data_IF_724546725132
#
_entry.id   IF_724546725132
#
_cell.length_a   1.000
_cell.length_b   1.000
_cell.length_c   1.000
_cell.angle_alpha   90.00
_cell.angle_beta   90.00
_cell.angle_gamma   90.00
#
_symmetry.space_group_name_H-M   'P 1'
#
loop_
_entity.id
_entity.type
_entity.pdbx_description
1 polymer ?
#
# COMPACT_ATOMS: atom_id res chain seq x y z
N UNK A 1 7.25 -25.23 -16.59
CA UNK A 1 6.12 -24.93 -17.70
C UNK A 1 6.15 -24.11 -18.33
N UNK A 2 6.44 -23.63 -19.22
CA UNK A 2 6.52 -22.41 -20.15
C UNK A 2 5.35 -21.54 -20.03
N UNK A 3 5.42 -20.20 -19.79
CA UNK A 3 4.69 -19.46 -19.52
C UNK A 3 3.85 -18.93 -20.87
N UNK A 4 2.75 -18.44 -21.18
CA UNK A 4 2.27 -18.17 -22.07
C UNK A 4 2.34 -16.96 -22.48
N UNK A 5 3.30 -16.38 -22.83
CA UNK A 5 3.79 -14.89 -23.19
C UNK A 5 2.49 -14.33 -23.90
N UNK A 6 1.45 -13.65 -23.71
CA UNK A 6 0.73 -13.00 -24.09
C UNK A 6 1.26 -11.60 -24.86
N UNK A 7 1.61 -11.82 -25.37
CA UNK A 7 2.60 -10.56 -26.67
C UNK A 7 0.97 -9.80 -26.92
N UNK A 8 1.34 -8.61 -26.54
CA UNK A 8 0.31 -7.56 -26.95
C UNK A 8 1.24 -6.78 -28.45
N UNK A 9 0.09 -7.22 -29.54
CA UNK A 9 0.20 -6.91 -30.86
C UNK A 9 0.02 -5.41 -30.43
N UNK A 10 1.30 -5.00 -31.22
CA UNK A 10 1.59 -3.60 -31.38
C UNK A 10 0.57 -2.98 -32.25
N UNK A 11 0.37 -1.90 -31.91
CA UNK A 11 -0.87 -0.65 -32.56
C UNK A 11 -0.41 -0.27 -33.84
N UNK A 12 -1.14 -1.39 -34.36
CA UNK A 12 -1.07 -1.47 -35.92
C UNK A 12 -2.89 -0.43 -36.85
N UNK A 13 -3.21 -0.52 -36.34
CA UNK A 13 -4.50 0.36 -36.59
C UNK A 13 -5.50 0.59 -35.49
N UNK A 14 -6.14 1.57 -35.91
CA UNK A 14 -7.28 2.38 -35.12
C UNK A 14 -8.02 1.32 -35.20
N UNK A 15 -9.18 1.07 -33.81
CA UNK A 15 -9.57 -0.33 -33.88
C UNK A 15 -11.44 0.58 -34.02
N UNK A 16 -11.41 1.87 -34.47
CA UNK A 16 -12.91 2.17 -35.13
C UNK A 16 -12.75 2.18 -36.51
N UNK A 17 -12.11 3.16 -37.07
CA UNK A 17 -12.05 3.31 -38.54
C UNK A 17 -10.90 2.67 -39.25
N UNK A 18 -10.01 1.59 -38.80
CA UNK A 18 -8.99 1.47 -39.90
C UNK A 18 -7.68 1.92 -39.99
N UNK A 19 -7.62 2.81 -39.57
CA UNK A 19 -6.51 3.94 -40.11
C UNK A 19 -5.13 3.40 -39.33
N UNK A 20 -3.73 3.29 -40.13
CA UNK A 20 -3.02 2.76 -39.66
C UNK A 20 -2.11 3.96 -39.58
N UNK A 21 -1.07 3.81 -38.62
CA UNK A 21 -0.07 4.94 -38.46
C UNK A 21 1.08 5.17 -39.93
N UNK A 22 1.29 6.19 -40.32
CA UNK A 22 1.97 6.08 -41.72
C UNK A 22 3.85 6.26 -41.22
N UNK A 23 4.02 5.03 -42.03
CA UNK A 23 5.78 5.27 -42.43
C UNK A 23 6.19 6.07 -43.59
N UNK A 24 5.70 6.82 -44.12
CA UNK A 24 6.45 8.18 -45.10
C UNK A 24 6.93 8.71 -44.55
N UNK A 25 8.21 9.46 -45.42
CA UNK A 25 9.04 10.62 -44.86
C UNK A 25 8.49 11.76 -45.29
N UNK A 26 7.08 12.12 -45.57
CA UNK A 26 6.86 13.24 -45.99
C UNK A 26 6.37 14.23 -45.03
N UNK A 27 6.35 15.15 -45.44
CA UNK A 27 6.15 16.53 -44.26
C UNK A 27 4.51 16.72 -43.71
N UNK A 28 3.67 15.46 -43.73
CA UNK A 28 2.51 15.50 -43.42
C UNK A 28 2.71 15.07 -42.16
N UNK A 29 1.76 15.55 -40.91
CA UNK A 29 1.58 15.06 -39.94
C UNK A 29 1.48 13.55 -39.80
N UNK A 30 2.50 12.77 -38.87
CA UNK A 30 2.72 11.40 -38.70
C UNK A 30 1.14 10.97 -37.55
N UNK A 31 0.54 9.87 -37.98
CA UNK A 31 -0.55 9.63 -37.52
C UNK A 31 -0.31 8.72 -36.11
N UNK A 32 -0.70 9.55 -35.08
CA UNK A 32 -0.22 8.79 -33.56
C UNK A 32 -1.64 8.14 -33.03
N UNK A 33 -1.90 6.76 -32.96
CA UNK A 33 -2.85 6.36 -32.03
C UNK A 33 -2.28 6.19 -30.64
N UNK A 34 -3.66 6.51 -29.82
CA UNK A 34 -4.00 6.95 -28.73
C UNK A 34 -4.57 5.87 -28.11
N UNK A 35 -3.93 5.26 -26.73
CA UNK A 35 -4.91 3.86 -26.01
C UNK A 35 -6.18 4.33 -25.44
N UNK A 36 -7.31 3.52 -25.74
CA UNK A 36 -8.58 3.89 -25.01
C UNK A 36 -8.30 4.25 -23.12
N UNK A 37 -8.24 5.65 -22.74
CA UNK A 37 -8.58 6.65 -21.74
C UNK A 37 -8.99 5.31 -20.44
N UNK A 38 -9.58 4.09 -20.92
CA UNK A 38 -9.74 3.72 -19.42
C UNK A 38 -9.33 2.82 -19.26
N UNK A 39 -9.60 1.69 -20.32
CA UNK A 39 -8.77 0.37 -20.59
C UNK A 39 -7.70 -0.03 -20.67
N UNK A 40 -7.14 1.12 -21.67
CA UNK A 40 -5.37 0.52 -22.22
C UNK A 40 -5.92 -0.16 -23.61
N UNK A 41 -6.78 -0.94 -23.40
CA UNK A 41 -6.42 -1.98 -24.06
C UNK A 41 -7.03 -2.23 -26.18
N UNK A 42 -7.83 -1.15 -26.46
CA UNK A 42 -7.85 -0.58 -27.75
C UNK A 42 -7.02 0.48 -27.93
N UNK A 43 -6.70 0.63 -29.23
CA UNK A 43 -6.02 1.88 -30.00
C UNK A 43 -7.02 2.83 -30.94
N UNK A 44 -6.92 4.43 -30.97
CA UNK A 44 -7.74 5.29 -31.73
C UNK A 44 -6.65 6.35 -31.99
N UNK A 45 -7.01 6.64 -33.39
CA UNK A 45 -6.77 7.62 -33.84
C UNK A 45 -6.96 8.87 -33.59
N UNK A 46 -8.09 9.31 -32.78
CA UNK A 46 -8.53 10.37 -32.60
C UNK A 46 -9.36 10.14 -31.10
N UNK A 47 -9.85 10.97 -30.16
CA UNK A 47 -10.70 11.37 -29.06
C UNK A 47 -12.52 10.44 -29.94
N UNK A 48 -12.34 11.31 -31.14
CA UNK A 48 -13.93 10.97 -31.67
C UNK A 48 -13.80 9.49 -32.31
N UNK A 49 -12.83 8.66 -32.77
CA UNK A 49 -12.66 7.61 -33.01
C UNK A 49 -13.36 7.02 -31.69
N UNK A 50 -12.67 7.01 -30.82
CA UNK A 50 -12.94 6.45 -29.37
C UNK A 50 -14.79 6.82 -29.07
N UNK A 51 -15.03 7.56 -29.05
CA UNK A 51 -16.13 7.95 -28.68
C UNK A 51 -17.50 7.25 -29.82
N UNK A 52 -16.84 7.87 -31.24
CA UNK A 52 -17.89 6.77 -31.83
C UNK A 52 -18.15 5.04 -31.86
N UNK A 53 -16.62 4.19 -31.20
CA UNK A 53 -16.60 3.08 -30.52
C UNK A 53 -17.39 2.66 -29.36
N UNK A 54 -17.75 3.59 -29.03
CA UNK A 54 -18.29 3.55 -27.04
C UNK A 54 -18.82 2.54 -27.06
N UNK A 55 -19.97 2.63 -28.09
CA UNK A 55 -21.26 1.75 -27.14
C UNK A 55 -21.09 0.27 -27.80
N UNK A 56 -20.18 0.06 -28.88
CA UNK A 56 -19.38 -1.08 -29.11
C UNK A 56 -18.23 -1.34 -27.78
N UNK A 57 -17.57 -0.99 -27.30
CA UNK A 57 -16.51 -1.17 -26.37
C UNK A 57 -16.87 -1.00 -24.87
N UNK A 58 -17.37 -0.16 -24.67
CA UNK A 58 -18.03 -0.13 -23.31
C UNK A 58 -18.47 -1.14 -22.08
N UNK A 59 -18.89 -2.60 -22.68
CA UNK A 59 -19.10 -3.29 -22.21
C UNK A 59 -17.69 -4.40 -21.72
N UNK A 60 -17.15 -3.92 -22.56
CA UNK A 60 -15.99 -5.04 -22.03
C UNK A 60 -14.44 -3.91 -21.57
N UNK A 61 -14.70 -3.01 -21.74
CA UNK A 61 -14.17 -1.56 -21.01
C UNK A 61 -13.43 -2.07 -19.82
N UNK A 62 -12.58 -2.51 -19.67
CA UNK A 62 -12.10 -2.54 -18.13
C UNK A 62 -10.55 -2.22 -18.24
N UNK A 63 -10.27 -1.10 -16.45
CA UNK A 63 -9.41 -1.01 -16.30
C UNK A 63 -8.49 -1.71 -16.05
N UNK A 64 -7.07 -2.12 -16.24
CA UNK A 64 -6.44 -2.63 -16.00
C UNK A 64 -5.94 -2.53 -14.38
N UNK A 65 -5.88 -3.78 -13.39
CA UNK A 65 -5.43 -3.87 -11.88
C UNK A 65 -3.45 -2.98 -11.96
N UNK A 66 -3.99 -2.97 -10.35
CA UNK A 66 -2.31 -1.96 -10.09
C UNK A 66 -2.03 -3.12 -9.31
N UNK A 67 -0.88 -3.66 -9.67
CA UNK A 67 0.30 -4.17 -8.78
C UNK A 67 0.97 -3.81 -7.68
N UNK A 68 0.44 -3.62 -6.50
CA UNK A 68 1.37 -3.17 -5.70
C UNK A 68 1.72 -3.82 -4.42
N UNK A 69 2.88 -3.37 -3.86
CA UNK A 69 3.93 -4.48 -2.95
C UNK A 69 3.62 -3.39 -2.02
N UNK A 70 3.57 -3.71 -0.70
CA UNK A 70 3.82 -3.65 0.54
C UNK A 70 4.66 -3.58 1.25
N UNK A 71 5.68 -2.82 1.76
CA UNK A 71 6.87 -3.56 2.38
C UNK A 71 6.89 -2.91 3.63
N UNK A 72 6.50 -4.09 5.12
CA UNK A 72 5.97 -3.34 6.47
C UNK A 72 7.70 -2.64 6.87
N UNK A 73 7.90 -1.44 7.74
CA UNK A 73 8.65 -1.00 8.53
C UNK A 73 10.23 -1.53 7.28
N UNK A 74 10.14 -1.76 6.01
CA UNK A 74 11.16 -2.06 5.31
C UNK A 74 13.30 -1.73 5.69
N UNK A 75 12.75 -0.83 6.46
CA UNK A 75 14.54 -0.14 7.58
C UNK A 75 14.73 -0.82 8.59
N UNK A 76 13.71 -1.39 9.02
CA UNK A 76 13.74 -2.44 10.52
C UNK A 76 13.94 -3.58 10.38
N UNK A 77 13.12 -3.96 9.69
CA UNK A 77 12.31 -5.35 9.91
C UNK A 77 12.83 -6.06 8.54
N UNK A 78 13.79 -6.66 8.25
CA UNK A 78 14.74 -7.20 7.22
C UNK A 78 15.13 -8.83 7.31
N UNK A 79 15.44 -9.58 8.35
CA UNK A 79 15.43 -10.83 8.50
C UNK A 79 14.09 -11.32 9.19
N UNK A 80 13.14 -12.51 8.41
CA UNK A 80 12.99 -12.16 6.92
C UNK A 80 11.76 -10.47 6.73
N UNK A 81 12.28 -9.93 6.18
CA UNK A 81 11.41 -8.97 5.70
C UNK A 81 10.28 -9.71 5.42
N UNK A 82 8.91 -8.40 5.77
CA UNK A 82 7.71 -8.92 5.79
C UNK A 82 6.82 -7.98 4.44
N UNK A 83 6.60 -8.62 3.70
CA UNK A 83 6.07 -7.69 2.86
C UNK A 83 4.38 -8.77 1.84
N UNK A 84 3.78 -7.74 1.56
CA UNK A 84 2.57 -8.52 0.29
C UNK A 84 2.61 -7.30 -1.14
N UNK A 85 2.64 -8.42 -1.81
CA UNK A 85 2.28 -7.98 -3.74
C UNK A 85 0.51 -8.46 -3.98
N UNK A 86 0.31 -6.96 -4.12
CA UNK A 86 -1.36 -7.36 -4.42
C UNK A 86 -2.02 -6.97 -6.03
N UNK A 87 -2.51 -7.72 -6.31
CA UNK A 87 -3.16 -6.58 -7.61
C UNK A 87 -4.42 -6.58 -7.31
N UNK A 88 -4.58 -5.07 -7.75
CA UNK A 88 -5.90 -4.81 -7.17
C UNK A 88 -6.58 -3.85 -8.16
N UNK A 89 -8.07 -4.33 -8.04
CA UNK A 89 -9.18 -3.70 -9.51
C UNK A 89 -8.53 -2.25 -8.98
N UNK A 90 -8.83 -1.51 -10.40
CA UNK A 90 -8.19 -0.13 -10.24
C UNK A 90 -9.81 0.52 -9.60
N UNK A 91 -10.63 0.50 -9.73
CA UNK A 91 -12.38 0.58 -9.31
C UNK A 91 -12.57 0.40 -8.24
N UNK A 92 -11.68 -0.66 -6.97
CA UNK A 92 -11.56 -0.85 -5.97
C UNK A 92 -11.45 0.69 -5.07
N UNK A 93 -12.41 0.67 -3.60
CA UNK A 93 -11.85 1.92 -2.84
C UNK A 93 -11.02 1.02 -1.99
N UNK A 94 -10.05 2.74 -1.49
CA UNK A 94 -9.35 2.10 -0.25
C UNK A 94 -9.39 1.53 1.00
N UNK A 95 -10.88 1.84 1.70
CA UNK A 95 -11.27 1.11 2.70
C UNK A 95 -10.82 -0.62 2.23
N UNK A 96 -11.55 -0.73 1.21
CA UNK A 96 -11.55 -2.11 0.57
C UNK A 96 -9.64 -2.68 0.11
N UNK A 97 -9.47 -1.89 0.14
CA UNK A 97 -7.62 -2.05 0.01
C UNK A 97 -7.21 -2.25 1.10
N UNK A 98 -7.46 -1.43 2.37
CA UNK A 98 -7.11 -1.84 3.65
C UNK A 98 -7.63 -2.82 4.06
N UNK A 99 -9.01 -3.44 4.17
CA UNK A 99 -9.70 -4.89 3.73
C UNK A 99 -8.85 -6.18 3.93
N UNK A 100 -8.22 -5.87 2.56
CA UNK A 100 -7.61 -7.03 1.54
C UNK A 100 -6.33 -6.91 2.55
N UNK A 101 -5.33 -6.09 3.02
CA UNK A 101 -4.24 -5.48 4.01
C UNK A 101 -4.65 -6.51 5.24
N UNK A 102 -5.24 -6.34 5.51
CA UNK A 102 -5.57 -6.60 7.20
C UNK A 102 -6.01 -8.51 6.67
N UNK A 103 -6.60 -9.29 5.80
CA UNK A 103 -6.57 -9.88 5.58
C UNK A 103 -4.98 -11.12 4.80
N UNK A 104 -4.02 -9.92 3.87
CA UNK A 104 -3.19 -10.47 3.49
C UNK A 104 -1.72 -10.42 4.84
N UNK A 105 -2.24 -9.92 5.88
CA UNK A 105 -1.35 -9.42 6.74
C UNK A 105 -1.67 -10.21 8.03
N UNK A 106 -2.83 -10.81 7.81
CA UNK A 106 -3.27 -11.68 9.50
C UNK A 106 -3.87 -11.09 10.31
N UNK A 107 -3.99 -9.55 10.58
CA UNK A 107 -4.24 -8.88 11.21
C UNK A 107 -5.98 -8.33 11.77
N UNK A 108 -6.37 -8.41 12.93
CA UNK A 108 -7.28 -8.44 13.50
C UNK A 108 -8.51 -7.11 12.89
N UNK A 109 -7.57 -6.03 12.15
CA UNK A 109 -8.97 -4.65 12.40
C UNK A 109 -9.48 -3.96 13.09
N UNK A 110 -8.30 -4.26 14.00
CA UNK A 110 -8.73 -3.20 15.46
C UNK A 110 -8.24 -1.83 15.83
N UNK A 111 -6.98 -1.42 15.21
CA UNK A 111 -7.22 -0.34 15.32
C UNK A 111 -7.04 0.99 13.93
N UNK A 112 -6.77 1.59 13.62
CA UNK A 112 -6.65 3.43 12.68
C UNK A 112 -5.86 3.13 11.66
N UNK A 113 -6.00 3.72 10.49
CA UNK A 113 -5.24 3.38 9.06
C UNK A 113 -5.56 4.40 8.67
N UNK A 114 -4.49 5.03 7.77
CA UNK A 114 -4.22 5.95 6.51
C UNK A 114 -3.70 5.52 5.48
N UNK A 115 -3.83 6.21 4.47
CA UNK A 115 -2.78 5.71 2.97
C UNK A 115 -2.70 7.78 2.84
N UNK A 116 -0.96 7.68 2.45
CA UNK A 116 -0.51 8.89 2.79
C UNK A 116 0.18 9.35 1.39
N UNK A 117 0.04 10.41 0.72
CA UNK A 117 1.48 10.38 -0.01
C UNK A 117 2.60 11.50 0.39
N UNK A 118 3.63 11.34 0.55
CA UNK A 118 4.98 12.11 0.54
C UNK A 118 4.73 13.71 0.11
N UNK A 119 4.95 15.29 0.57
CA UNK A 119 5.22 16.38 0.81
C UNK A 119 6.75 15.83 0.20
N UNK A 120 7.37 16.10 -1.58
CA UNK A 120 8.86 16.05 -1.91
C UNK A 120 9.53 17.31 -1.12
N UNK A 121 8.96 18.00 -0.29
CA UNK A 121 9.36 19.13 0.23
C UNK A 121 10.06 19.02 1.49
N UNK A 122 9.35 17.74 1.73
CA UNK A 122 9.71 17.52 3.50
C UNK A 122 10.60 16.76 3.59
N UNK A 123 12.07 17.11 4.47
CA UNK A 123 13.05 16.28 4.82
C UNK A 123 13.26 15.83 5.92
N UNK A 124 13.50 14.69 5.97
CA UNK A 124 13.14 13.82 7.50
C UNK A 124 14.38 14.44 8.45
N UNK A 125 15.79 14.44 7.89
CA UNK A 125 16.70 14.65 8.53
C UNK A 125 16.50 16.25 9.58
N UNK A 126 16.34 17.15 8.98
CA UNK A 126 15.89 18.70 9.26
C UNK A 126 14.97 18.69 10.35
N UNK A 127 13.68 17.97 9.87
CA UNK A 127 12.73 18.20 10.71
C UNK A 127 12.48 17.39 11.47
N UNK A 128 13.39 16.03 12.25
CA UNK A 128 13.27 15.04 13.17
C UNK A 128 14.39 15.91 13.96
N UNK A 129 15.14 17.06 13.38
CA UNK A 129 16.15 17.76 14.40
C UNK A 129 14.97 18.91 15.14
N UNK A 130 14.10 19.50 14.05
CA UNK A 130 13.79 20.59 14.72
C UNK A 130 12.45 20.08 15.35
N UNK A 131 11.64 19.03 15.47
CA UNK A 131 10.76 18.29 16.30
C UNK A 131 11.63 18.13 17.75
N UNK A 132 12.96 17.70 17.92
CA UNK A 132 13.54 17.13 19.32
C UNK A 132 13.69 18.56 19.71
N UNK A 133 14.09 19.49 19.02
CA UNK A 133 14.87 21.11 19.52
C UNK A 133 13.42 21.77 20.12
N UNK A 134 12.41 21.99 18.88
CA UNK A 134 11.12 22.48 19.71
C UNK A 134 10.54 22.07 20.20
N UNK A 135 10.22 20.73 20.25
CA UNK A 135 9.68 20.08 21.71
C UNK A 135 9.39 20.91 23.29
N UNK A 136 10.25 22.03 23.44
CA UNK A 136 10.71 22.73 24.45
C UNK A 136 10.43 23.87 24.55
N UNK A 137 9.86 24.81 23.39
CA UNK A 137 9.58 26.19 23.47
C UNK A 137 7.97 26.22 22.79
N UNK A 138 7.42 25.33 22.46
CA UNK A 138 6.23 25.31 21.78
C UNK A 138 4.94 25.49 23.61
N UNK A 139 5.15 25.97 24.41
CA UNK A 139 4.20 25.92 25.71
C UNK A 139 3.68 27.55 24.95
N UNK A 140 3.96 28.56 24.32
CA UNK A 140 3.77 29.75 24.55
C UNK A 140 3.14 30.14 22.93
N UNK A 141 3.08 29.25 21.91
CA UNK A 141 2.65 29.66 20.39
C UNK A 141 2.00 28.56 19.84
N UNK A 142 0.89 28.27 20.22
CA UNK A 142 -0.21 27.61 18.90
C UNK A 142 -0.91 26.90 17.86
N UNK A 143 0.33 27.99 16.65
CA UNK A 143 0.41 28.44 15.76
C UNK A 143 1.50 27.62 14.45
N UNK A 144 2.82 26.85 15.26
CA UNK A 144 3.49 25.87 15.20
C UNK A 144 3.07 24.34 14.15
N UNK A 145 2.36 24.05 13.50
CA UNK A 145 1.91 23.07 13.01
C UNK A 145 3.71 21.91 12.23
N UNK A 146 4.28 22.70 12.77
CA UNK A 146 5.59 21.77 11.69
C UNK A 146 5.79 21.75 10.43
N UNK A 147 6.75 20.96 9.72
CA UNK A 147 6.83 21.17 8.50
C UNK A 147 5.69 19.62 7.59
N UNK A 148 4.83 20.25 6.48
CA UNK A 148 4.04 19.28 6.18
C UNK A 148 4.61 18.09 5.22
N UNK A 149 4.44 17.17 6.35
CA UNK A 149 5.02 15.71 5.59
C UNK A 149 4.00 15.13 4.10
N UNK A 150 2.96 14.95 4.39
CA UNK A 150 1.88 14.45 3.36
C UNK A 150 1.68 15.83 2.55
N UNK A 151 1.32 15.51 1.57
CA UNK A 151 0.03 16.13 0.80
C UNK A 151 -1.29 16.18 0.60
N UNK A 152 -1.16 14.44 0.76
CA UNK A 152 -2.65 13.39 1.01
C UNK A 152 -2.60 13.08 1.65
N UNK A 153 -3.35 13.01 2.47
CA UNK A 153 -4.18 11.61 3.53
C UNK A 153 -5.66 11.42 2.81
N UNK A 154 -5.91 10.10 3.19
CA UNK A 154 -7.23 9.58 2.71
C UNK A 154 -7.23 8.00 4.39
N UNK A 155 -8.21 8.97 5.06
CA UNK A 155 -8.10 8.06 6.21
C UNK A 155 -9.53 7.55 6.15
N UNK A 156 -9.84 6.43 7.34
CA UNK A 156 -11.22 6.28 7.51
C UNK A 156 -12.27 6.86 8.14
N UNK A 157 -13.55 7.00 7.95
CA UNK A 157 -14.44 7.86 8.84
C UNK A 157 -14.34 7.95 10.17
N UNK A 158 -14.38 8.52 11.19
CA UNK A 158 -14.14 8.35 12.44
C UNK A 158 -15.11 7.05 13.48
N UNK A 159 -14.59 6.13 13.39
CA UNK A 159 -14.59 5.35 13.84
C UNK A 159 -14.03 5.51 15.87
N UNK A 160 -12.73 6.55 15.51
CA UNK A 160 -12.11 6.85 16.78
C UNK A 160 -13.18 8.08 17.24
N UNK A 161 -13.72 7.69 18.06
CA UNK A 161 -14.60 8.80 18.84
C UNK A 161 -13.57 9.48 20.27
N UNK A 162 -13.84 10.89 20.79
CA UNK A 162 -12.79 12.24 21.12
C UNK A 162 -12.13 10.59 22.55
N UNK A 163 -12.39 9.50 22.83
CA UNK A 163 -11.43 8.39 23.54
C UNK A 163 -10.84 7.90 23.28
N UNK A 164 -10.73 7.73 22.12
CA UNK A 164 -9.62 6.44 21.32
C UNK A 164 -8.44 6.64 21.91
N UNK A 165 -7.68 5.43 22.31
CA UNK A 165 -6.10 5.46 22.55
C UNK A 165 -5.12 6.49 20.98
N UNK A 166 -5.73 5.86 20.52
CA UNK A 166 -5.37 5.99 18.61
C UNK A 166 -5.37 7.74 18.56
N UNK A 167 -6.39 8.08 19.10
CA UNK A 167 -6.34 9.63 18.65
C UNK A 167 -6.17 10.79 19.57
N UNK A 168 -5.15 9.95 20.84
CA UNK A 168 -4.63 10.78 21.57
C UNK A 168 -3.21 11.52 21.60
N UNK A 169 -2.27 10.70 20.44
CA UNK A 169 -1.16 11.00 20.25
C UNK A 169 -0.39 10.99 19.05
N UNK A 170 -1.49 9.43 18.51
CA UNK A 170 -0.42 9.33 17.24
C UNK A 170 -0.61 9.84 15.91
N UNK A 171 -2.02 10.91 15.85
CA UNK A 171 -2.06 11.23 14.66
C UNK A 171 -1.29 12.68 14.72
N UNK A 172 -0.62 13.53 15.70
CA UNK A 172 0.07 14.69 15.62
C UNK A 172 0.75 15.26 14.96
N UNK A 173 2.28 14.20 14.32
CA UNK A 173 3.21 14.53 13.31
C UNK A 173 2.37 14.01 11.97
N UNK A 174 1.18 13.46 11.81
CA UNK A 174 0.29 13.02 10.41
C UNK A 174 -0.34 13.83 9.99
N UNK A 175 -0.81 15.10 10.89
CA UNK A 175 -1.65 16.24 10.38
C UNK A 175 -1.08 17.83 10.31
N UNK A 176 -1.40 18.05 9.39
CA UNK A 176 -1.25 19.43 8.63
C UNK A 176 -2.08 19.74 8.30
N UNK A 177 -2.48 21.91 8.46
CA UNK A 177 -3.45 22.68 7.99
C UNK A 177 -3.79 22.28 6.36
N UNK A 178 -2.29 21.74 5.47
CA UNK A 178 -2.13 22.20 4.09
C UNK A 178 -2.39 21.03 3.39
N UNK A 179 -2.79 19.67 4.45
CA UNK A 179 -2.68 18.87 3.64
C UNK A 179 -4.12 18.29 3.35
N UNK A 180 -4.10 17.77 1.96
CA UNK A 180 -5.67 17.61 1.82
C UNK A 180 -6.13 16.44 2.07
N UNK A 181 -7.39 16.23 2.72
CA UNK A 181 -7.62 14.74 3.27
C UNK A 181 -9.09 14.49 2.82
N UNK A 182 -8.90 12.98 2.24
CA UNK A 182 -10.05 12.10 1.46
C UNK A 182 -10.71 11.27 2.60
N UNK A 183 -12.02 10.64 2.35
CA UNK A 183 -12.05 9.33 2.95
C UNK A 183 -11.90 8.33 2.29
N UNK A 184 -11.36 7.11 2.74
CA UNK A 184 -10.92 6.26 2.11
C UNK A 184 -12.26 5.05 1.57
N UNK A 185 -13.40 5.73 2.04
CA UNK A 185 -14.51 4.46 1.98
C UNK A 185 -15.15 5.43 0.22
N UNK A 186 -14.93 6.53 -0.01
CA UNK A 186 -15.61 6.79 -1.05
C UNK A 186 -14.23 7.06 -2.55
N UNK A 187 -13.28 6.73 -2.06
CA UNK A 187 -12.05 7.07 -3.03
C UNK A 187 -11.69 5.81 -3.26
N UNK A 188 -11.91 5.51 -4.84
CA UNK A 188 -11.44 4.83 -5.61
C UNK A 188 -9.80 5.12 -5.72
N UNK A 189 -9.20 4.17 -6.14
CA UNK A 189 -7.56 4.12 -6.32
C UNK A 189 -7.31 4.36 -7.60
N UNK A 190 -8.29 4.40 -8.70
CA UNK A 190 -8.09 4.77 -10.22
C UNK A 190 -7.89 6.17 -10.21
N UNK A 191 -8.46 7.07 -9.19
CA UNK A 191 -9.05 8.24 -8.93
C UNK A 191 -7.78 9.55 -8.21
N UNK A 192 -7.09 8.34 -7.59
CA UNK A 192 -5.55 9.24 -7.14
C UNK A 192 -4.22 8.36 -7.75
N UNK A 193 -4.45 7.01 -8.21
CA UNK A 193 -2.93 6.43 -9.31
C UNK A 193 -3.10 7.14 -9.88
N UNK A 194 -3.89 7.05 -10.93
CA UNK A 194 -3.76 7.80 -12.14
C UNK A 194 -3.63 9.00 -12.63
N UNK A 195 -3.74 9.97 -11.25
CA UNK A 195 -3.84 11.37 -11.02
C UNK A 195 -2.29 11.79 -10.87
N UNK A 196 -2.04 12.95 -11.84
CA UNK A 196 -0.57 13.58 -12.18
C UNK A 196 0.03 14.05 -11.12
N UNK A 197 -1.16 14.76 -10.00
CA UNK A 197 -0.55 15.39 -8.89
C UNK A 197 -0.01 14.15 -7.53
N UNK A 198 -0.42 13.21 -7.90
CA UNK A 198 0.22 11.79 -6.76
C UNK A 198 0.79 10.67 -7.96
N UNK A 199 1.15 10.69 -9.15
CA UNK A 199 1.26 9.43 -9.28
C UNK A 199 2.63 9.55 -9.39
N UNK A 200 3.72 10.46 -8.87
CA UNK A 200 5.10 9.99 -8.69
C UNK A 200 5.22 10.71 -7.23
N UNK A 201 4.43 10.44 -6.07
CA UNK A 201 4.90 10.35 -5.48
C UNK A 201 4.92 9.23 -4.08
N UNK A 202 5.70 9.01 -2.94
CA UNK A 202 6.35 8.11 -2.05
C UNK A 202 4.46 7.89 -1.96
N UNK A 203 4.28 6.56 -1.15
CA UNK A 203 2.97 6.39 -0.71
C UNK A 203 3.47 5.35 0.53
N UNK A 204 2.84 5.92 1.31
CA UNK A 204 2.53 4.85 2.53
C UNK A 204 1.30 4.51 3.05
N UNK A 205 1.49 3.32 3.85
CA UNK A 205 -0.19 3.00 4.35
C UNK A 205 0.29 2.57 5.64
N UNK A 206 -0.01 3.11 6.82
CA UNK A 206 -0.27 3.53 8.12
C UNK A 206 -1.15 2.60 8.75
N UNK A 207 -0.96 1.72 9.46
CA UNK A 207 -2.07 0.42 10.60
C UNK A 207 -1.56 1.07 11.79
N UNK A 208 -2.15 1.42 12.91
CA UNK A 208 -1.76 1.10 14.01
C UNK A 208 -1.41 2.26 14.53
N UNK A 209 -1.87 3.34 14.39
CA UNK A 209 -0.99 5.10 15.03
C UNK A 209 -0.76 4.96 16.50
N UNK A 210 -0.57 3.80 17.74
CA UNK A 210 0.27 3.37 18.89
C UNK A 210 1.43 2.76 18.12
N UNK A 211 1.35 1.93 17.92
CA UNK A 211 2.34 0.84 17.47
C UNK A 211 3.18 1.25 16.01
N UNK A 212 2.64 2.34 15.16
CA UNK A 212 3.18 2.43 13.81
C UNK A 212 3.74 1.76 13.11
N UNK A 213 2.85 0.83 12.54
CA UNK A 213 2.79 0.06 11.55
C UNK A 213 2.34 0.38 10.30
N UNK A 214 3.86 1.05 9.90
CA UNK A 214 4.06 1.79 8.74
C UNK A 214 4.64 0.69 6.99
N UNK A 215 3.64 0.81 6.25
CA UNK A 215 4.30 0.52 4.98
C UNK A 215 4.54 1.03 4.16
N UNK A 216 5.57 1.30 3.15
CA UNK A 216 6.15 1.90 2.24
C UNK A 216 5.51 1.04 0.84
N UNK A 217 4.93 1.34 -0.07
CA UNK A 217 3.70 1.17 -1.15
C UNK A 217 4.70 1.33 -2.42
N UNK A 218 5.30 0.32 -2.93
CA UNK A 218 5.69 0.23 -3.96
C UNK A 218 4.91 -0.14 -5.48
N UNK A 219 4.63 0.90 -6.30
CA UNK A 219 4.05 0.70 -7.81
C UNK A 219 4.75 -0.55 -8.82
N UNK A 220 4.46 -1.75 -8.83
CA UNK A 220 5.27 -2.54 -9.30
C UNK A 220 4.83 -2.41 -10.91
N UNK A 221 3.68 -2.34 -11.63
CA UNK A 221 2.88 -1.86 -12.49
C UNK A 221 1.49 -2.36 -12.85
N UNK A 222 1.19 -2.68 -14.03
CA UNK A 222 -0.39 -3.27 -13.81
C UNK A 222 -0.66 -4.34 -14.18
N UNK A 223 -1.47 -4.77 -14.08
CA UNK A 223 -2.41 -6.96 -14.58
C UNK A 223 -3.31 -6.38 -15.50
N UNK A 224 -3.83 -7.88 -15.95
CA UNK A 224 -5.23 -7.91 -16.34
C UNK A 224 -6.02 -7.88 -15.39
N UNK A 225 -7.24 -7.05 -15.79
CA UNK A 225 -8.60 -6.97 -14.33
C UNK A 225 -9.33 -8.35 -14.29
N UNK A 226 -9.55 -7.94 -12.84
CA UNK A 226 -9.90 -9.43 -12.08
C UNK A 226 -11.30 -8.84 -11.74
N UNK A 227 -12.09 -9.52 -10.62
CA UNK A 227 -13.18 -9.08 -10.10
C UNK A 227 -13.01 -8.77 -8.44
N UNK A 228 -11.80 -9.60 -7.71
CA UNK A 228 -11.09 -9.96 -6.50
C UNK A 228 -10.03 -8.88 -6.74
N UNK A 229 -9.43 -8.97 -5.43
CA UNK A 229 -8.04 -8.63 -4.91
C UNK A 229 -7.50 -9.91 -4.95
N UNK A 230 -6.03 -9.65 -5.26
CA UNK A 230 -5.20 -11.35 -4.86
C UNK A 230 -4.12 -10.97 -4.56
N UNK A 231 -3.67 -11.65 -4.01
CA UNK A 231 -2.23 -11.68 -3.17
C UNK A 231 -1.38 -12.70 -4.25
N UNK A 232 -0.78 -11.63 -5.10
CA UNK A 232 0.60 -12.63 -5.98
C UNK A 232 1.90 -13.13 -5.09
N UNK A 233 1.92 -12.32 -4.08
CA UNK A 233 3.62 -12.89 -3.86
C UNK A 233 3.37 -12.24 -2.27
N UNK A 234 4.34 -12.75 -1.45
CA UNK A 234 4.42 -12.22 -0.30
C UNK A 234 5.71 -12.88 0.68
N UNK A 235 6.41 -12.62 1.80
CA UNK A 235 7.27 -13.16 2.59
C UNK A 235 7.18 -12.48 4.10
N UNK A 236 7.69 -13.54 5.14
CA UNK A 236 7.31 -13.31 6.29
C UNK A 236 6.23 -13.17 6.58
N UNK A 237 6.10 -13.76 8.16
CA UNK A 237 4.91 -13.79 8.98
C UNK A 237 4.54 -12.59 9.39
N UNK A 238 2.87 -12.38 9.32
CA UNK A 238 1.99 -11.16 9.74
C UNK A 238 2.02 -10.76 11.03
N UNK A 239 2.85 -9.75 11.02
CA UNK A 239 3.18 -9.40 12.76
C UNK A 239 1.81 -9.18 13.77
N UNK A 240 2.48 -9.62 14.87
CA UNK A 240 1.52 -9.98 16.16
C UNK A 240 0.79 -8.94 16.21
N UNK A 241 -0.51 -8.65 16.59
CA UNK A 241 -1.41 -7.66 17.33
C UNK A 241 -0.85 -7.06 18.62
N UNK A 242 -0.80 -5.83 18.24
CA UNK A 242 -0.27 -5.39 19.93
C UNK A 242 0.92 -5.22 20.08
N UNK A 243 2.14 -6.12 19.46
CA UNK A 243 3.30 -5.89 19.46
C UNK A 243 3.84 -4.26 18.71
N UNK A 244 5.17 -4.03 19.22
CA UNK A 244 5.51 -2.88 19.09
C UNK A 244 6.82 -3.38 18.03
N UNK A 245 7.64 -2.73 16.97
CA UNK A 245 8.93 -2.81 16.40
C UNK A 245 9.64 -3.70 16.99
N UNK A 246 10.17 -3.32 18.17
CA UNK A 246 10.92 -3.60 19.05
C UNK A 246 10.63 -4.67 19.23
N UNK A 247 9.03 -5.00 19.45
CA UNK A 247 8.63 -6.37 20.99
C UNK A 247 8.53 -7.62 19.55
N UNK A 248 8.54 -6.86 18.21
CA UNK A 248 8.04 -8.33 17.34
C UNK A 248 9.37 -9.03 16.81
N UNK A 249 10.53 -7.70 17.19
CA UNK A 249 11.81 -8.29 16.76
C UNK A 249 12.44 -9.10 18.00
N UNK A 250 12.02 -8.78 18.94
CA UNK A 250 12.28 -9.72 20.33
C UNK A 250 11.63 -10.92 20.55
N UNK A 251 10.68 -11.10 19.56
CA UNK A 251 9.32 -12.45 19.62
C UNK A 251 10.52 -13.19 18.66
N UNK A 252 10.79 -12.82 17.28
CA UNK A 252 11.59 -14.02 16.40
C UNK A 252 12.79 -14.12 17.28
N UNK A 253 13.35 -13.55 18.06
CA UNK A 253 14.57 -13.71 18.87
C UNK A 253 14.72 -14.87 19.68
N UNK A 254 13.42 -14.79 20.10
CA UNK A 254 13.06 -15.62 21.14
C UNK A 254 12.78 -16.56 20.08
N UNK A 255 11.99 -17.11 19.30
CA UNK A 255 11.74 -18.20 18.56
C UNK A 255 12.84 -18.68 17.44
N UNK A 256 14.23 -17.92 17.23
CA UNK A 256 15.51 -18.29 16.81
C UNK A 256 16.18 -19.01 18.22
N UNK A 257 16.10 -18.43 19.81
CA UNK A 257 16.64 -19.51 20.38
C UNK A 257 16.47 -20.97 20.90
N UNK A 258 17.50 -21.71 20.51
CA UNK A 258 17.47 -22.92 20.74
C UNK A 258 17.39 -23.00 22.83
N UNK A 259 17.70 -21.88 23.40
CA UNK A 259 17.37 -21.97 25.10
C UNK A 259 16.89 -20.86 25.60
N UNK A 260 15.65 -20.87 25.34
CA UNK A 260 14.80 -19.62 25.29
C UNK A 260 14.89 -18.83 27.24
N UNK A 261 15.33 -17.52 27.58
CA UNK A 261 14.98 -17.58 28.55
C UNK A 261 13.61 -17.41 29.32
N UNK A 262 13.71 -16.63 30.46
CA UNK A 262 12.21 -16.66 31.15
C UNK A 262 11.70 -15.39 29.82
N UNK A 263 11.45 -14.05 30.42
CA UNK A 263 11.01 -13.34 28.96
C UNK A 263 11.00 -13.70 28.09
N UNK A 264 11.76 -14.91 26.88
CA UNK A 264 11.78 -15.08 25.92
C UNK A 264 10.16 -16.29 25.13
N UNK A 265 10.41 -16.67 27.03
CA UNK A 265 9.28 -18.26 27.22
C UNK A 265 7.56 -17.18 27.24
N UNK A 266 7.90 -16.24 28.08
CA UNK A 266 6.53 -15.56 28.35
C UNK A 266 6.20 -14.73 27.20
N UNK A 267 7.07 -13.97 26.17
CA UNK A 267 6.92 -13.23 25.26
C UNK A 267 6.42 -14.22 23.70
N UNK A 268 6.75 -15.41 23.96
CA UNK A 268 6.45 -16.74 23.20
C UNK A 268 4.99 -17.50 23.43
N UNK A 269 4.74 -17.50 25.04
CA UNK A 269 3.54 -17.67 25.07
C UNK A 269 2.54 -16.77 25.25
N UNK A 270 2.54 -15.41 25.24
CA UNK A 270 1.74 -14.43 24.79
C UNK A 270 1.31 -14.33 23.30
N UNK A 271 2.21 -14.52 22.19
CA UNK A 271 2.01 -14.92 21.02
C UNK A 271 0.95 -16.06 20.79
N UNK A 272 1.54 -16.94 21.37
CA UNK A 272 0.29 -19.03 20.80
C UNK A 272 -0.51 -18.59 21.95
N UNK A 273 -1.22 -17.92 22.60
CA UNK A 273 -2.41 -18.01 23.51
C UNK A 273 -3.06 -16.60 23.75
N UNK A 274 -2.35 -15.29 23.89
CA UNK A 274 -3.14 -14.20 24.08
C UNK A 274 -3.31 -13.31 23.01
N UNK A 275 -2.14 -13.15 21.70
CA UNK A 275 -2.27 -12.44 20.74
C UNK A 275 -3.54 -12.48 19.52
N UNK A 276 -4.18 -11.47 19.44
CA UNK A 276 -5.29 -11.92 18.82
C UNK A 276 -5.29 -12.35 17.16
N UNK A 277 -3.81 -12.08 16.59
CA UNK A 277 -3.37 -13.27 15.07
C UNK A 277 -2.36 -14.40 15.31
N UNK A 278 -2.41 -14.62 17.26
CA UNK A 278 -1.69 -15.79 17.18
C UNK A 278 -1.48 -16.96 16.55
N UNK A 279 -0.32 -17.74 16.77
CA UNK A 279 -0.52 -19.11 15.91
C UNK A 279 0.03 -19.69 17.14
N UNK A 280 -0.97 -21.11 17.54
CA UNK A 280 -0.54 -21.72 18.18
C UNK A 280 0.51 -23.02 17.84
N UNK A 281 1.22 -22.85 16.96
CA UNK A 281 2.08 -23.45 16.17
C UNK A 281 3.31 -22.58 16.36
N UNK A 282 3.00 -21.27 16.24
CA UNK A 282 4.26 -20.24 16.92
C UNK A 282 5.13 -19.28 15.08
N UNK A 283 6.07 -19.36 14.74
CA UNK A 283 6.17 -18.21 14.01
C UNK A 283 6.97 -19.44 12.67
N UNK A 284 6.99 -20.53 13.00
CA UNK A 284 7.54 -21.87 12.23
C UNK A 284 6.36 -22.20 11.14
N UNK A 285 5.71 -21.59 10.66
CA UNK A 285 5.01 -22.46 9.42
C UNK A 285 4.27 -23.64 10.00
N UNK A 286 3.90 -24.04 10.65
CA UNK A 286 3.15 -25.46 10.59
C UNK A 286 4.08 -26.48 10.90
N UNK A 287 5.39 -26.53 11.37
CA UNK A 287 5.90 -27.41 11.42
C UNK A 287 6.13 -27.65 13.67
N UNK A 288 5.71 -28.34 13.82
CA UNK A 288 6.23 -29.25 15.75
C UNK A 288 7.87 -28.15 15.90
N UNK A 289 7.74 -27.34 16.45
CA UNK A 289 9.28 -26.92 17.07
C UNK A 289 10.32 -28.17 16.73
N UNK A 290 11.05 -28.22 16.01
CA UNK A 290 12.15 -28.66 15.53
C UNK A 290 12.98 -29.03 17.22
N UNK A 291 12.25 -29.78 18.11
CA UNK A 291 13.39 -30.27 19.14
C UNK A 291 14.31 -30.93 18.61
N UNK A 292 15.26 -30.17 18.21
CA UNK A 292 17.29 -30.53 18.41
C UNK A 292 17.20 -31.47 19.49
N UNK A 293 17.23 -33.14 19.24
CA UNK A 293 16.87 -33.92 20.28
C UNK A 293 18.21 -33.71 20.74
N UNK A 294 18.95 -33.48 21.92
CA UNK A 294 19.71 -34.37 22.24
C UNK A 294 19.57 -35.41 23.35
N UNK A 295 20.13 -36.62 23.43
CA UNK A 295 20.36 -38.10 24.50
C UNK A 295 21.42 -37.31 25.17
#
# INVERSE_FOLDING_TARGET
MSTPNSFASPASVCDNCGKTPSTSTSSSPKLQLSKCSRCKAKWYCSEACQIADWDAHRPACKRPNYILQFNLVPDIIRDPAVFRTLSVPATTTFAKLHNALQVAFGWANTHGYDFAWADPAYDSDENEALDREGFLECFEDATFWGFRKFVLRLREKDKLGVHNPDTMGGHVNRTHPETKEKSTEHTKLFKILDDKEYSDLEMEYMYDFGDNWRHDIIRKGRAPPTSHIVCLDGRGHGVAQDATITGWEALKEAYRSPSPNEEQRDNIYWYENEAMNGDSNGLGGGGPRARVGYK
#
